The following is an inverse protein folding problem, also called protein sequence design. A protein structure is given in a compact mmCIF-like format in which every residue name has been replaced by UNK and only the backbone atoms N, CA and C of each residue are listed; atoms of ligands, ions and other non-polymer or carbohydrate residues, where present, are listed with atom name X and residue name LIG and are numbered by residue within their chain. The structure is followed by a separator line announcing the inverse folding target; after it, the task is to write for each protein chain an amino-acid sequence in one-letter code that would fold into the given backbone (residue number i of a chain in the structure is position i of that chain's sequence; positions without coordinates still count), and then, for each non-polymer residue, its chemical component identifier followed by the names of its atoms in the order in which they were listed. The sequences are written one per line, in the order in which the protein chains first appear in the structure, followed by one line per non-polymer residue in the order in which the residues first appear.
data_IF_697385133130
#
_entry.id   IF_697385133130
#
_cell.length_a   1.000
_cell.length_b   1.000
_cell.length_c   1.000
_cell.angle_alpha   90.00
_cell.angle_beta   90.00
_cell.angle_gamma   90.00
#
_symmetry.space_group_name_H-M   'P 1'
#
loop_
_entity.id
_entity.type
_entity.pdbx_description
1 polymer ?
#
# COMPACT_ATOMS: atom_id res chain seq x y z
N UNK A 1 12.08 15.15 0.46
CA UNK A 1 12.71 14.04 -0.17
C UNK A 1 12.26 13.04 1.16
N UNK A 2 12.77 13.70 2.67
CA UNK A 2 12.48 13.40 3.96
C UNK A 2 11.18 12.60 4.00
N UNK A 3 10.40 13.76 3.67
CA UNK A 3 8.82 13.15 4.25
C UNK A 3 8.37 12.47 3.29
N UNK A 4 8.43 12.33 2.14
CA UNK A 4 8.16 11.75 1.53
C UNK A 4 8.51 10.22 1.50
N UNK A 5 9.91 9.91 1.82
CA UNK A 5 10.45 8.44 2.39
C UNK A 5 9.62 8.03 3.98
N UNK A 6 9.85 8.87 4.55
CA UNK A 6 9.27 8.37 6.13
C UNK A 6 7.73 8.21 5.62
N UNK A 7 7.07 8.76 5.03
CA UNK A 7 5.71 8.79 4.91
C UNK A 7 5.62 7.34 3.75
N UNK A 8 6.08 6.81 3.00
CA UNK A 8 6.10 5.57 2.07
C UNK A 8 6.70 4.79 2.94
N UNK A 9 7.81 4.63 3.76
CA UNK A 9 8.53 4.31 4.67
C UNK A 9 7.46 2.97 6.07
N UNK A 10 6.39 4.04 6.58
CA UNK A 10 5.41 4.40 7.62
C UNK A 10 4.18 3.89 7.03
N UNK A 11 3.62 3.73 5.31
CA UNK A 11 2.57 3.14 5.36
C UNK A 11 3.45 1.83 5.10
N UNK A 12 4.26 1.52 4.27
CA UNK A 12 4.72 0.26 3.99
C UNK A 12 5.10 -0.91 5.04
N UNK A 13 5.81 -0.54 6.33
CA UNK A 13 5.32 -1.01 7.73
C UNK A 13 4.38 -1.33 8.50
N UNK A 14 3.66 -0.17 7.99
CA UNK A 14 2.54 -1.25 9.04
C UNK A 14 1.56 -1.63 7.98
N UNK A 15 1.48 -1.27 6.79
CA UNK A 15 0.63 -2.07 5.41
C UNK A 15 1.57 -3.79 5.91
N UNK A 16 2.73 -4.01 5.92
CA UNK A 16 3.16 -5.50 6.49
C UNK A 16 3.15 -6.08 6.98
N UNK A 17 2.99 -5.52 8.23
CA UNK A 17 2.28 -5.80 9.64
C UNK A 17 0.97 -6.48 9.65
N UNK A 18 -0.28 -5.99 8.90
CA UNK A 18 -1.33 -6.22 8.80
C UNK A 18 -1.90 -6.91 7.85
N UNK A 19 -0.59 -7.13 6.73
CA UNK A 19 -0.87 -7.80 5.39
C UNK A 19 -0.24 -9.52 6.52
N UNK A 20 0.59 -9.68 7.17
CA UNK A 20 1.54 -10.73 8.29
C UNK A 20 0.12 -11.25 8.92
N UNK A 21 -0.93 -10.27 9.55
CA UNK A 21 -1.58 -10.44 10.30
C UNK A 21 -2.96 -10.84 10.03
N UNK A 22 -3.34 -10.70 8.79
CA UNK A 22 -4.12 -11.34 7.89
C UNK A 22 -3.97 -12.73 7.60
N UNK A 23 -2.61 -12.74 6.66
CA UNK A 23 -2.23 -14.21 6.57
C UNK A 23 -1.88 -15.12 7.29
N UNK A 24 -1.46 -14.86 8.23
CA UNK A 24 -1.69 -15.63 9.71
C UNK A 24 -3.34 -16.50 10.04
N UNK A 25 -4.20 -15.54 9.79
CA UNK A 25 -5.51 -15.56 9.97
C UNK A 25 -5.83 -15.39 11.70
N UNK A 26 -5.39 -14.20 11.78
CA UNK A 26 -5.44 -13.70 13.02
C UNK A 26 -6.31 -12.59 13.19
N UNK A 27 -6.63 -11.79 11.58
CA UNK A 27 -7.97 -11.09 11.68
C UNK A 27 -8.40 -11.95 10.26
N UNK A 28 -9.15 -11.63 9.86
CA UNK A 28 -10.32 -12.34 9.20
C UNK A 28 -10.11 -11.92 7.88
N UNK A 29 -10.14 -12.89 6.75
CA UNK A 29 -9.49 -12.40 5.67
C UNK A 29 -10.82 -11.71 5.03
N UNK A 30 -11.82 -11.51 5.47
CA UNK A 30 -12.61 -10.56 4.43
C UNK A 30 -12.19 -9.16 4.51
N UNK A 31 -12.82 -8.46 3.04
CA UNK A 31 -12.60 -7.42 3.63
C UNK A 31 -13.27 -6.16 4.36
N UNK A 32 -12.93 -5.13 5.49
CA UNK A 32 -13.43 -4.45 6.03
C UNK A 32 -13.88 -3.33 5.69
N UNK A 33 -14.93 -3.27 5.14
CA UNK A 33 -15.28 -2.19 4.53
C UNK A 33 -15.95 -1.22 5.21
N UNK A 34 -15.52 0.07 5.70
CA UNK A 34 -16.19 1.16 6.24
C UNK A 34 -17.33 1.99 5.32
N UNK A 35 -18.27 2.47 5.88
CA UNK A 35 -19.40 3.62 4.25
C UNK A 35 -18.29 4.66 4.68
N UNK A 36 -18.02 5.15 3.75
CA UNK A 36 -17.05 6.59 3.52
C UNK A 36 -15.49 6.36 3.48
N UNK A 37 -14.98 5.24 3.47
CA UNK A 37 -13.72 4.53 3.19
C UNK A 37 -12.77 5.76 2.33
N UNK A 38 -13.31 6.00 1.19
CA UNK A 38 -12.69 6.79 0.32
C UNK A 38 -12.99 8.22 0.75
N UNK A 39 -13.36 8.72 1.36
CA UNK A 39 -13.62 10.33 1.78
C UNK A 39 -12.69 9.99 3.21
N UNK A 40 -12.81 8.92 3.78
CA UNK A 40 -11.66 9.00 4.93
C UNK A 40 -10.28 9.11 4.55
N UNK A 41 -9.78 7.93 3.26
CA UNK A 41 -8.88 7.89 2.82
C UNK A 41 -7.99 8.88 2.63
N UNK A 42 -9.11 9.69 1.58
CA UNK A 42 -8.64 11.43 0.52
C UNK A 42 -7.89 12.50 1.98
N UNK A 43 -9.24 12.44 3.03
CA UNK A 43 -8.59 13.09 3.72
C UNK A 43 -7.42 13.29 4.42
N UNK A 44 -7.00 11.94 4.72
CA UNK A 44 -6.11 11.34 5.54
C UNK A 44 -4.88 11.76 4.72
N UNK A 45 -4.61 11.60 3.27
CA UNK A 45 -3.80 11.91 2.13
C UNK A 45 -3.75 13.62 2.35
N UNK A 46 -4.71 14.05 2.20
CA UNK A 46 -5.11 15.92 2.39
C UNK A 46 -4.29 16.11 3.45
N UNK A 47 -4.64 15.17 4.71
CA UNK A 47 -3.93 16.32 5.85
C UNK A 47 -2.28 15.86 5.87
N UNK A 48 -1.37 14.45 5.60
CA UNK A 48 -0.51 14.05 4.91
C UNK A 48 0.43 14.92 4.43
N UNK A 49 -0.47 15.31 3.15
CA UNK A 49 0.25 16.56 2.27
C UNK A 49 0.22 17.79 2.87
N UNK A 50 -0.39 18.41 3.95
CA UNK A 50 -0.38 19.69 4.47
C UNK A 50 0.54 19.52 5.30
N UNK A 51 0.50 18.64 6.06
CA UNK A 51 1.17 18.21 7.33
C UNK A 51 3.09 18.35 6.58
N UNK A 52 2.98 17.49 5.57
CA UNK A 52 4.60 17.72 4.82
C UNK A 52 4.75 19.16 4.02
N UNK A 53 3.84 19.86 3.86
CA UNK A 53 4.36 21.26 3.14
C UNK A 53 4.55 21.98 4.48
N UNK A 54 3.57 22.23 5.44
CA UNK A 54 3.94 22.84 6.66
C UNK A 54 5.30 23.07 7.18
N UNK A 55 5.75 21.18 7.39
CA UNK A 55 7.29 21.13 8.28
C UNK A 55 8.25 21.50 6.93
N UNK A 56 8.09 21.50 5.99
CA UNK A 56 9.36 21.91 4.99
C UNK A 56 9.27 23.42 5.12
N UNK A 57 8.32 23.91 5.45
CA UNK A 57 8.28 25.53 5.39
C UNK A 57 8.61 26.14 7.02
N UNK A 58 8.79 24.94 7.76
CA UNK A 58 9.25 25.05 9.41
C UNK A 58 10.82 24.87 9.29
N UNK A 59 11.11 23.67 8.95
CA UNK A 59 12.92 23.77 8.19
C UNK A 59 13.16 23.31 9.76
N UNK A 60 14.43 22.85 9.80
CA UNK A 60 15.37 22.40 10.96
C UNK A 60 14.24 21.22 11.83
N UNK A 61 14.65 22.08 13.38
CA UNK A 61 13.95 21.59 14.39
C UNK A 61 12.31 21.45 14.68
N UNK A 62 12.55 22.58 14.23
CA UNK A 62 10.87 23.10 14.08
C UNK A 62 10.10 22.29 13.28
N UNK A 63 10.30 21.47 12.59
CA UNK A 63 10.07 20.37 11.33
C UNK A 63 9.75 19.16 12.07
N UNK A 64 10.39 18.67 12.94
CA UNK A 64 10.34 17.68 13.70
C UNK A 64 9.04 16.79 14.51
N UNK A 65 8.00 18.13 14.84
CA UNK A 65 6.62 17.81 15.28
C UNK A 65 5.84 17.35 14.18
N UNK A 66 5.92 17.59 12.90
CA UNK A 66 5.23 17.63 12.07
C UNK A 66 5.29 16.34 11.07
N UNK A 67 6.64 15.83 11.42
CA UNK A 67 7.30 14.62 11.08
C UNK A 67 6.58 14.01 11.67
N UNK A 68 6.42 14.10 13.29
CA UNK A 68 6.42 12.52 13.79
C UNK A 68 4.77 12.47 13.74
N UNK A 69 4.27 13.66 13.48
CA UNK A 69 2.33 13.46 12.81
C UNK A 69 2.29 12.98 11.98
N UNK A 70 2.99 13.07 11.02
CA UNK A 70 3.10 12.58 9.75
C UNK A 70 3.16 11.01 9.66
N UNK A 71 4.11 10.57 10.45
CA UNK A 71 4.43 9.36 10.88
C UNK A 71 3.17 8.71 11.26
N UNK A 72 3.13 9.23 12.01
CA UNK A 72 1.82 8.54 13.15
C UNK A 72 0.63 8.39 12.10
N UNK A 73 0.16 9.36 11.19
CA UNK A 73 -0.76 9.51 10.28
C UNK A 73 -0.67 8.41 9.41
N UNK A 74 0.69 8.50 8.50
CA UNK A 74 0.89 7.54 7.22
C UNK A 74 0.84 5.69 7.96
N UNK A 75 1.08 5.38 9.43
CA UNK A 75 0.93 4.28 9.92
C UNK A 75 -0.67 3.96 10.06
N UNK A 76 -1.17 4.70 10.27
CA UNK A 76 -3.06 4.70 10.10
C UNK A 76 -3.21 4.30 8.69
N UNK A 77 -2.99 5.44 7.97
CA UNK A 77 -3.08 5.19 6.22
C UNK A 77 -3.03 3.23 5.56
N UNK A 78 -1.82 3.71 6.22
CA UNK A 78 -1.42 2.07 6.04
C UNK A 78 -1.79 0.50 6.41
N UNK A 79 -2.23 0.96 7.59
CA UNK A 79 -3.32 -0.07 8.08
C UNK A 79 -4.72 -0.17 7.50
N UNK A 80 -5.35 0.93 7.06
CA UNK A 80 -6.72 1.18 6.89
C UNK A 80 -6.68 0.62 5.20
N UNK A 81 -5.61 1.08 4.18
CA UNK A 81 -5.21 0.50 3.35
C UNK A 81 -5.11 -1.46 3.05
N UNK A 82 -4.54 -1.77 3.81
CA UNK A 82 -3.80 -2.79 3.61
C UNK A 82 -5.62 -3.95 4.76
N UNK A 83 -6.38 -3.43 4.92
CA UNK A 83 -7.34 -3.94 5.77
C UNK A 83 -8.75 -4.04 5.21
N UNK A 84 -8.13 -2.75 4.15
CA UNK A 84 -9.60 -2.96 3.28
C UNK A 84 -9.64 -3.96 1.96
N UNK A 85 -8.41 -4.55 2.07
CA UNK A 85 -7.82 -5.73 0.80
C UNK A 85 -8.31 -6.62 0.98
N UNK A 86 -9.09 -7.91 0.35
CA UNK A 86 -9.08 -9.16 0.55
C UNK A 86 -8.37 -9.81 1.21
N UNK A 87 -8.16 -11.50 1.34
CA UNK A 87 -6.89 -11.99 1.78
C UNK A 87 -6.55 -12.60 0.47
N UNK A 88 -7.73 -12.81 -0.35
CA UNK A 88 -7.30 -13.53 -1.97
C UNK A 88 -6.05 -12.49 -2.98
N UNK A 89 -6.17 -11.22 -2.52
CA UNK A 89 -5.38 -9.96 -3.29
C UNK A 89 -4.18 -10.08 -2.16
N UNK A 90 -3.59 -10.23 -1.30
CA UNK A 90 -2.65 -10.69 -0.05
C UNK A 90 -1.43 -10.27 -1.23
N UNK A 91 -0.96 -11.58 -1.78
CA UNK A 91 0.24 -11.62 -2.61
C UNK A 91 0.53 -10.10 -3.36
N UNK A 92 -0.37 -9.86 -3.84
CA UNK A 92 -0.08 -8.67 -4.71
C UNK A 92 0.26 -7.37 -4.27
N UNK A 93 -0.84 -7.55 -3.31
CA UNK A 93 -0.32 -5.99 -1.89
C UNK A 93 1.04 -6.48 -1.32
N UNK A 94 1.65 -7.41 -0.92
CA UNK A 94 3.34 -7.82 -0.61
C UNK A 94 3.74 -7.40 -1.33
N UNK A 95 4.03 -7.80 -3.05
CA UNK A 95 4.65 -7.62 -3.93
C UNK A 95 4.64 -5.83 -4.11
N UNK A 96 3.53 -5.52 -4.37
CA UNK A 96 3.26 -3.49 -4.32
C UNK A 96 3.91 -3.02 -2.94
N UNK A 97 3.45 -3.69 -1.66
CA UNK A 97 4.25 -2.73 -0.29
C UNK A 97 6.45 -2.92 -0.86
N UNK A 98 6.57 -4.39 -1.34
CA UNK A 98 8.09 -4.37 -2.19
C UNK A 98 8.49 -3.37 -2.60
N UNK A 99 7.53 -3.17 -3.52
CA UNK A 99 8.03 -2.09 -4.92
C UNK A 99 8.24 -0.51 -4.37
N UNK A 100 7.20 -0.42 -3.31
CA UNK A 100 6.69 0.97 -2.64
C UNK A 100 8.29 1.16 -1.56
N UNK A 101 8.82 -0.31 -0.72
CA UNK A 101 9.98 0.08 -0.11
C UNK A 101 11.73 0.44 -1.16
N UNK A 102 11.55 -0.56 -2.33
CA UNK A 102 11.94 -0.64 -3.28
C UNK A 102 12.72 1.24 -3.61
N UNK A 103 11.31 1.54 -4.03
CA UNK A 103 11.42 3.23 -4.54
C UNK A 103 11.82 4.24 -3.27
N UNK A 104 11.44 3.91 -2.21
CA UNK A 104 11.87 4.65 -0.76
C UNK A 104 13.41 4.75 -0.90
N UNK A 105 13.88 3.52 -0.71
CA UNK A 105 15.69 3.04 -0.85
C UNK A 105 15.98 3.87 -1.97
N UNK A 106 15.57 3.86 -3.09
CA UNK A 106 16.24 4.99 -4.07
C UNK A 106 16.45 6.05 -4.04
N UNK A 107 14.80 6.62 -3.21
CA UNK A 107 14.66 8.40 -3.05
C UNK A 107 15.81 8.23 -1.81
N UNK A 108 16.11 7.22 -1.01
CA UNK A 108 17.26 7.83 -0.01
C UNK A 108 18.60 7.73 -0.23
N UNK A 109 18.97 7.12 -1.54
CA UNK A 109 19.92 7.05 -1.99
C UNK A 109 20.62 8.04 -2.85
N UNK A 110 19.18 8.64 -3.10
CA UNK A 110 19.63 10.57 -3.90
C UNK A 110 20.41 11.38 -2.60
N UNK A 111 19.12 11.05 -1.79
CA UNK A 111 19.77 11.79 -0.38
C UNK A 111 20.91 11.54 0.09
N UNK A 112 21.64 10.91 0.36
CA UNK A 112 22.75 10.07 0.65
C UNK A 112 24.17 10.44 -0.48
N UNK A 113 23.76 10.70 -1.68
CA UNK A 113 24.85 10.32 -2.31
C UNK A 113 25.13 8.92 -2.70
N UNK A 114 24.11 7.84 -2.95
CA UNK A 114 24.72 6.52 -2.75
C UNK A 114 24.28 5.93 -3.89
N UNK A 115 25.13 6.07 -4.85
CA UNK A 115 24.80 5.51 -6.11
C UNK A 115 24.02 3.90 -6.04
N UNK A 116 25.01 2.84 -5.25
CA UNK A 116 24.41 1.74 -4.50
C UNK A 116 23.13 1.31 -4.32
N UNK A 117 22.92 2.35 -3.60
CA UNK A 117 21.27 2.24 -3.01
C UNK A 117 20.16 2.86 -4.25
N UNK A 118 20.81 3.97 -4.71
CA UNK A 118 19.51 4.34 -6.12
C UNK A 118 19.85 3.26 -6.93
N UNK A 119 20.93 2.43 -7.39
CA UNK A 119 20.39 1.35 -8.76
C UNK A 119 19.45 0.14 -7.68
N UNK A 120 19.87 -0.27 -6.48
CA UNK A 120 19.26 -1.84 -6.29
C UNK A 120 17.55 -1.10 -5.60
N UNK A 121 17.74 -0.22 -4.88
CA UNK A 121 16.11 0.65 -4.93
C UNK A 121 15.23 0.98 -6.28
N UNK A 122 15.76 1.16 -7.26
CA UNK A 122 15.32 1.49 -8.46
C UNK A 122 14.76 -0.08 -8.97
N UNK A 123 16.05 -1.01 -8.66
CA UNK A 123 15.69 -2.47 -9.35
C UNK A 123 14.58 -3.14 -8.51
N UNK A 124 14.74 -3.00 -7.29
CA UNK A 124 13.50 -3.23 -6.38
C UNK A 124 12.21 -2.96 -6.64
N UNK A 125 11.94 -1.93 -6.57
CA UNK A 125 10.82 -0.79 -6.57
C UNK A 125 10.30 -1.54 -7.85
N UNK A 126 11.15 -1.68 -9.60
CA UNK A 126 10.70 -1.95 -10.49
C UNK A 126 10.72 -3.19 -10.56
N UNK A 127 10.87 -4.34 -10.24
CA UNK A 127 10.79 -5.65 -10.28
C UNK A 127 8.89 -5.60 -9.32
N UNK A 128 9.12 -5.30 -8.43
CA UNK A 128 7.98 -5.49 -7.46
C UNK A 128 6.72 -4.60 -8.65
N UNK A 129 6.66 -3.66 -9.19
CA UNK A 129 5.79 -3.50 -9.65
C UNK A 129 5.83 -4.13 -10.74
N UNK A 130 6.43 -4.85 -11.89
CA UNK A 130 6.08 -5.77 -12.67
C UNK A 130 5.52 -7.11 -12.23
N UNK A 131 5.28 -7.26 -11.44
CA UNK A 131 5.43 -8.85 -10.08
C UNK A 131 3.59 -8.50 -10.08
N UNK A 132 4.03 -7.24 -9.52
CA UNK A 132 2.37 -7.21 -8.95
C UNK A 132 1.40 -6.73 -10.11
N UNK A 133 1.93 -6.12 -11.47
CA UNK A 133 1.11 -6.57 -12.52
C UNK A 133 0.68 -7.32 -13.01
N UNK A 134 1.89 -8.19 -13.44
CA UNK A 134 1.37 -9.50 -13.57
C UNK A 134 0.22 -10.50 -12.51
N UNK A 135 0.79 -10.17 -12.02
CA UNK A 135 -0.13 -11.19 -10.58
C UNK A 135 -1.42 -10.56 -10.93
N UNK A 136 -2.02 -9.31 -10.77
CA UNK A 136 -3.11 -8.52 -10.94
C UNK A 136 -3.81 -9.32 -12.18
N UNK A 137 -2.84 -9.53 -13.33
CA UNK A 137 -3.39 -9.49 -14.68
C UNK A 137 -3.78 -11.34 -14.55
N UNK A 138 -2.78 -12.30 -14.01
CA UNK A 138 -3.25 -13.44 -13.84
C UNK A 138 -4.59 -14.04 -13.17
N UNK A 139 -4.63 -13.22 -11.81
CA UNK A 139 -6.05 -12.96 -11.45
C UNK A 139 -6.90 -12.49 -11.91
N UNK A 140 -7.41 -12.01 -13.22
CA UNK A 140 -8.28 -11.43 -13.81
C UNK A 140 -8.70 -10.00 -12.81
N UNK A 141 -7.80 -9.41 -12.78
CA UNK A 141 -8.22 -8.39 -11.22
C UNK A 141 -7.26 -6.89 -12.22
N UNK A 142 -8.17 -5.42 -11.81
CA UNK A 142 -7.26 -4.79 -12.21
C UNK A 142 -6.76 -4.02 -11.54
N UNK A 143 -5.05 -3.77 -10.92
CA UNK A 143 -4.47 -3.42 -10.85
C UNK A 143 -4.61 -1.93 -9.67
N UNK A 144 -5.53 -1.04 -10.23
CA UNK A 144 -5.96 0.19 -9.73
C UNK A 144 -6.82 -0.23 -8.89
N UNK A 145 -7.66 -1.23 -9.02
CA UNK A 145 -8.61 -1.83 -7.83
C UNK A 145 -7.66 -2.14 -6.41
N UNK A 146 -6.36 -2.62 -6.95
CA UNK A 146 -5.50 -3.11 -5.75
C UNK A 146 -4.97 -2.00 -4.83
N UNK A 147 -4.36 -1.25 -5.99
CA UNK A 147 -3.52 -0.20 -5.25
C UNK A 147 -4.80 1.10 -4.50
N UNK A 148 -5.64 1.13 -5.30
CA UNK A 148 -6.97 1.91 -4.47
C UNK A 148 -7.26 1.45 -3.13
N UNK A 149 -6.98 -0.38 -3.08
CA UNK A 149 -7.98 -0.81 -1.52
C UNK A 149 -9.35 -0.93 -2.25
N UNK A 150 -9.79 -1.83 -3.44
CA UNK A 150 -10.88 -2.43 -3.47
C UNK A 150 -11.73 -0.69 -3.87
N UNK A 151 -11.51 -0.41 -4.97
CA UNK A 151 -12.26 0.82 -5.93
C UNK A 151 -13.41 0.29 -6.71
N UNK A 152 -13.51 -1.16 -7.00
CA UNK A 152 -14.51 -2.26 -7.56
C UNK A 152 -15.29 -3.29 -6.66
N UNK A 153 -16.05 -3.21 -6.80
CA UNK A 153 -16.39 -4.57 -6.39
C UNK A 153 -16.25 -5.63 -7.26
N UNK A 154 -15.63 -6.48 -6.52
CA UNK A 154 -15.72 -7.97 -7.06
C UNK A 154 -16.90 -8.44 -7.73
N UNK A 155 -16.72 -8.91 -8.62
CA UNK A 155 -17.96 -9.46 -9.65
C UNK A 155 -18.24 -10.56 -8.67
N UNK A 156 -19.02 -10.89 -8.58
CA UNK A 156 -19.64 -11.94 -7.85
C UNK A 156 -19.82 -12.77 -9.76
N UNK A 157 -18.90 -13.55 -10.28
CA UNK A 157 -18.36 -14.36 -11.25
C UNK A 157 -18.07 -15.25 -11.45
N UNK A 158 -18.47 -16.32 -9.94
CA UNK A 158 -17.82 -17.58 -9.77
C UNK A 158 -19.21 -18.80 -9.27
N UNK A 159 -19.99 -18.34 -8.72
CA UNK A 159 -20.96 -19.19 -8.90
C UNK A 159 -21.82 -20.16 -9.77
N UNK A 160 -22.00 -19.62 -10.75
CA UNK A 160 -22.88 -20.39 -12.05
C UNK A 160 -21.93 -21.27 -12.84
N UNK A 161 -20.62 -21.98 -11.98
CA UNK A 161 -20.57 -22.87 -13.07
C UNK A 161 -19.94 -24.15 -12.10
N UNK A 162 -21.23 -24.80 -11.59
CA UNK A 162 -21.31 -26.08 -11.50
C UNK A 162 -23.04 -26.41 -11.32
N UNK A 163 -23.90 -26.81 -12.16
CA UNK A 163 -24.99 -27.20 -12.17
C UNK A 163 -24.94 -28.22 -13.79
N UNK A 164 -24.02 -29.05 -14.27
CA UNK A 164 -23.81 -30.05 -15.11
C UNK A 164 -24.69 -31.13 -14.67
N UNK A 165 -25.76 -31.64 -15.55
CA UNK A 165 -26.90 -32.93 -14.85
C UNK A 165 -25.89 -34.04 -14.61
N UNK A 166 -26.52 -35.00 -14.02
CA UNK A 166 -25.91 -36.13 -13.37
C UNK A 166 -26.03 -36.69 -14.41
N UNK A 167 -25.14 -37.54 -15.02
CA UNK A 167 -24.58 -38.82 -15.74
C UNK A 167 -24.93 -40.04 -14.84
N UNK A 168 -25.78 -40.67 -15.71
CA UNK A 168 -26.55 -41.63 -15.68
C UNK A 168 -25.30 -42.78 -15.85
#
# INVERSE_FOLDING_TARGET
EIYVGVFIGAVTFTGSIVAFLKLRGSIGSRPLLFPGRHLTSGLLVLIAVALAVLGIHAGGVDGVPYLIGLTALACVLGAQLVLAIGGGDMPVVVSLLNSYSGWTASAAGFMLSNDLLIITGALVGSSGAILSYIMCRAMNRSIWNVVFGGFGEAPAAAATASSGPPQK
#
